data_IF_213926572273
#
_entry.id   IF_213926572273
#
_cell.length_a   1.000
_cell.length_b   1.000
_cell.length_c   1.000
_cell.angle_alpha   90.00
_cell.angle_beta   90.00
_cell.angle_gamma   90.00
#
_symmetry.space_group_name_H-M   'P 1'
#
loop_
_entity.id
_entity.type
_entity.pdbx_description
1 polymer ?
#
# COMPACT_ATOMS: atom_id res chain seq x y z
N UNK A 1 5.29 28.63 10.50
CA UNK A 1 4.59 27.43 11.82
C UNK A 1 4.90 26.33 11.40
N UNK A 2 5.83 25.71 12.29
CA UNK A 2 5.87 24.02 12.13
C UNK A 2 4.45 23.60 12.44
N UNK A 3 4.15 23.25 11.11
CA UNK A 3 2.52 22.28 11.55
C UNK A 3 3.08 21.05 12.30
N UNK A 4 1.90 20.85 13.26
CA UNK A 4 1.96 19.73 14.28
C UNK A 4 2.35 18.61 13.74
N UNK A 5 2.93 17.82 14.49
CA UNK A 5 3.71 16.06 13.42
C UNK A 5 2.82 15.23 13.15
N UNK A 6 1.59 15.72 13.58
CA UNK A 6 0.46 14.62 13.05
C UNK A 6 -0.78 15.11 12.25
N UNK A 7 -1.06 16.04 11.65
CA UNK A 7 -2.00 17.13 11.22
C UNK A 7 -2.30 16.09 9.53
N UNK A 8 -2.83 15.94 9.47
CA UNK A 8 -3.23 14.98 8.11
C UNK A 8 -4.31 15.89 7.49
N UNK A 9 -3.81 16.63 6.20
CA UNK A 9 -4.36 17.14 5.34
C UNK A 9 -5.40 16.24 4.12
N UNK A 10 -6.55 17.30 3.42
CA UNK A 10 -7.00 16.26 2.36
C UNK A 10 -7.20 16.72 1.25
N UNK A 11 -7.38 16.35 0.38
CA UNK A 11 -7.49 16.64 -0.74
C UNK A 11 -8.59 16.32 -1.93
N UNK A 12 -9.03 16.43 -2.23
CA UNK A 12 -9.50 16.68 -3.76
C UNK A 12 -9.53 16.10 -4.77
N UNK A 13 -9.50 14.96 -5.20
CA UNK A 13 -9.16 14.17 -6.47
C UNK A 13 -10.45 13.49 -7.60
N UNK A 14 -10.24 13.52 -8.76
CA UNK A 14 -11.63 12.67 -9.53
C UNK A 14 -12.43 12.22 -8.88
N UNK A 15 -11.52 10.68 -8.41
CA UNK A 15 -12.36 9.76 -7.30
C UNK A 15 -12.95 9.63 -6.20
N UNK A 16 -12.25 11.16 -5.41
CA UNK A 16 -13.01 11.53 -4.23
C UNK A 16 -12.43 12.21 -3.39
N UNK A 17 -12.59 12.36 -1.97
CA UNK A 17 -11.18 13.47 -0.90
C UNK A 17 -10.65 11.94 -0.33
N UNK A 18 -9.52 12.87 0.06
CA UNK A 18 -8.81 11.93 0.59
C UNK A 18 -7.61 12.25 1.75
N UNK A 19 -7.64 11.64 2.59
CA UNK A 19 -6.44 12.37 3.73
C UNK A 19 -4.82 11.66 3.76
N UNK A 20 -4.32 12.55 4.01
CA UNK A 20 -3.21 12.26 3.50
C UNK A 20 -1.71 12.90 4.90
N UNK A 21 -1.04 12.67 5.30
CA UNK A 21 -0.08 13.28 5.96
C UNK A 21 1.16 13.50 4.92
N UNK A 22 1.50 14.72 5.14
CA UNK A 22 2.84 15.10 4.32
C UNK A 22 3.89 15.40 5.30
N UNK A 23 4.87 15.56 5.34
CA UNK A 23 5.95 16.15 6.36
C UNK A 23 7.60 16.23 5.28
N UNK A 24 8.18 17.12 5.78
CA UNK A 24 9.68 17.39 5.38
C UNK A 24 9.33 18.07 3.51
N UNK A 25 10.75 18.09 3.24
CA UNK A 25 10.77 18.68 1.80
C UNK A 25 11.85 18.31 1.12
N UNK A 26 12.01 18.31 -0.19
CA UNK A 26 12.66 17.90 -1.37
C UNK A 26 12.27 17.05 -2.35
N UNK A 27 13.21 15.87 -2.83
CA UNK A 27 12.69 14.98 -3.51
C UNK A 27 11.64 13.61 -3.27
N UNK A 28 10.15 14.25 -3.72
CA UNK A 28 9.03 13.29 -3.53
C UNK A 28 9.32 11.77 -3.05
N UNK A 29 8.61 11.30 -2.12
CA UNK A 29 8.02 10.10 -1.73
C UNK A 29 6.82 9.61 -1.29
N UNK A 30 6.11 8.92 -1.78
CA UNK A 30 4.57 8.56 -1.63
C UNK A 30 4.76 6.98 -1.27
N UNK A 31 3.96 6.92 -0.19
CA UNK A 31 4.09 5.48 0.55
C UNK A 31 2.01 5.20 -0.05
N UNK A 32 2.06 3.69 -0.28
CA UNK A 32 0.68 3.24 -0.75
C UNK A 32 0.77 2.16 0.29
N UNK A 33 -0.21 2.09 1.37
CA UNK A 33 -0.46 0.81 1.99
C UNK A 33 -1.43 -0.20 1.49
N UNK A 34 -1.13 -1.34 2.72
CA UNK A 34 -1.76 -2.58 1.95
C UNK A 34 -3.28 -2.21 2.17
N UNK A 35 -4.01 -3.63 2.07
CA UNK A 35 -5.87 -4.16 2.13
C UNK A 35 -6.11 -3.40 4.13
N UNK A 36 -7.05 -2.87 4.14
CA UNK A 36 -7.76 -2.57 6.05
C UNK A 36 -6.82 -2.00 6.84
N UNK A 37 -5.57 -1.72 5.76
CA UNK A 37 -4.56 -0.37 7.17
C UNK A 37 -4.44 0.94 6.42
N UNK A 38 -3.71 1.74 6.66
CA UNK A 38 -4.06 3.16 6.60
C UNK A 38 -2.85 3.99 6.39
N UNK A 39 -2.12 4.79 5.93
CA UNK A 39 -0.87 5.94 6.01
C UNK A 39 -0.23 5.96 7.34
N UNK A 40 -1.02 5.41 8.35
CA UNK A 40 -0.08 5.57 9.69
C UNK A 40 0.45 4.23 9.75
N UNK A 41 0.65 3.21 8.61
CA UNK A 41 1.75 2.37 8.62
C UNK A 41 2.73 2.70 8.66
N UNK A 42 3.08 3.95 7.80
CA UNK A 42 4.32 4.59 7.93
C UNK A 42 5.02 5.57 8.54
N UNK A 43 4.10 5.56 9.45
CA UNK A 43 4.68 6.80 10.32
C UNK A 43 5.89 7.04 10.54
N UNK A 44 6.48 5.64 11.04
CA UNK A 44 7.80 5.68 11.90
C UNK A 44 9.05 5.94 10.84
N UNK A 45 8.45 5.23 9.26
CA UNK A 45 9.28 5.55 7.96
C UNK A 45 9.71 6.84 7.51
N UNK A 46 8.54 7.57 7.83
CA UNK A 46 7.77 9.04 7.32
C UNK A 46 9.00 9.99 8.13
N UNK A 47 8.59 9.87 9.66
CA UNK A 47 9.65 10.38 10.71
C UNK A 47 11.16 10.61 10.86
N UNK A 48 11.30 9.66 9.75
CA UNK A 48 12.84 9.47 9.88
C UNK A 48 13.68 9.95 8.35
N UNK A 49 12.50 9.68 7.01
CA UNK A 49 12.67 10.63 6.30
C UNK A 49 12.74 11.71 5.92
N UNK A 50 11.80 12.42 6.59
CA UNK A 50 11.57 13.62 6.25
C UNK A 50 12.21 14.89 6.50
N UNK A 51 13.58 14.33 6.85
CA UNK A 51 14.89 15.62 7.41
C UNK A 51 14.96 15.45 5.91
N UNK A 52 14.88 14.91 4.92
CA UNK A 52 15.45 14.75 4.02
C UNK A 52 15.09 14.82 2.39
N UNK A 53 13.77 14.30 2.42
CA UNK A 53 12.71 13.73 1.46
C UNK A 53 11.20 14.42 1.50
N UNK A 54 10.70 14.93 0.46
CA UNK A 54 8.88 15.39 0.57
C UNK A 54 8.20 14.06 1.17
N UNK A 55 7.48 13.60 2.26
CA UNK A 55 7.10 12.40 2.54
C UNK A 55 5.71 12.62 2.03
N UNK A 56 5.12 11.67 1.54
CA UNK A 56 3.56 11.68 1.57
C UNK A 56 2.82 10.22 1.82
N UNK A 57 2.21 10.21 2.49
CA UNK A 57 1.16 9.04 3.33
C UNK A 57 -0.13 9.12 3.35
N UNK A 58 -0.48 9.22 2.13
CA UNK A 58 -2.44 8.69 1.65
C UNK A 58 -2.64 7.74 2.91
N UNK A 59 -4.48 7.89 3.04
CA UNK A 59 -4.67 6.94 3.52
C UNK A 59 -5.66 6.52 2.20
N UNK A 60 -5.07 6.24 1.58
CA UNK A 60 -5.63 5.04 0.10
C UNK A 60 -6.99 4.43 0.20
N UNK A 61 -8.34 4.28 -0.79
CA UNK A 61 -9.53 3.71 -0.68
C UNK A 61 -9.42 2.04 -0.61
N UNK A 62 -8.69 1.63 0.37
CA UNK A 62 -8.06 0.04 0.46
C UNK A 62 -9.21 -0.25 1.49
N UNK A 63 -9.54 0.17 2.20
CA UNK A 63 -10.93 -0.65 3.33
C UNK A 63 -10.28 0.06 4.94
N UNK A 64 -9.57 0.80 5.23
CA UNK A 64 -9.58 2.19 6.37
C UNK A 64 -9.23 3.61 6.10
N UNK A 65 -9.61 3.88 5.08
CA UNK A 65 -10.04 5.66 4.85
C UNK A 65 -10.83 6.10 5.06
N UNK A 66 -11.20 7.34 5.75
CA UNK A 66 -11.99 7.83 7.05
C UNK A 66 -13.39 8.47 6.00
N UNK A 67 -12.86 8.56 4.85
CA UNK A 67 -13.70 9.39 3.65
C UNK A 67 -14.18 8.40 2.57
N UNK A 68 -15.42 8.16 2.66
CA UNK A 68 -15.84 7.37 1.56
C UNK A 68 -15.65 8.50 0.02
N UNK A 69 -15.31 7.19 -0.84
CA UNK A 69 -15.19 7.93 -2.45
C UNK A 69 -16.26 7.88 -3.06
N UNK A 70 -16.83 8.61 -3.88
CA UNK A 70 -17.17 9.33 -5.45
C UNK A 70 -18.37 7.43 -5.54
N UNK A 71 -20.04 7.21 -5.11
CA UNK A 71 -20.56 6.58 -5.37
C UNK A 71 -20.06 5.41 -6.93
N UNK A 72 -19.76 6.35 -7.97
CA UNK A 72 -19.12 5.87 -9.25
C UNK A 72 -17.81 5.35 -9.62
N UNK A 73 -16.98 5.84 -8.40
CA UNK A 73 -15.35 5.34 -8.93
C UNK A 73 -15.47 4.46 -8.61
N UNK A 74 -14.01 4.04 -9.54
CA UNK A 74 -13.56 2.65 -10.04
C UNK A 74 -12.38 2.51 -8.46
N UNK A 75 -12.96 1.20 -8.00
CA UNK A 75 -12.03 1.04 -7.01
C UNK A 75 -11.09 -0.17 -7.47
N UNK A 76 -11.36 -0.79 -8.39
CA UNK A 76 -10.36 -2.07 -8.76
C UNK A 76 -8.72 -1.38 -9.14
N UNK A 77 -7.87 -2.28 -8.82
CA UNK A 77 -6.66 -1.99 -9.22
C UNK A 77 -6.30 -1.00 -9.86
N UNK A 78 -6.71 -0.81 -11.68
CA UNK A 78 -6.51 0.37 -12.02
C UNK A 78 -6.94 1.48 -11.69
N UNK A 79 -8.24 1.61 -11.13
CA UNK A 79 -8.91 2.67 -10.89
C UNK A 79 -8.16 3.52 -9.57
N UNK A 80 -7.49 2.42 -8.36
CA UNK A 80 -6.96 3.33 -7.48
C UNK A 80 -5.47 3.93 -8.09
N UNK A 81 -4.74 2.98 -8.83
CA UNK A 81 -3.80 3.35 -9.84
C UNK A 81 -3.84 4.99 -10.40
N UNK A 82 -4.90 5.05 -10.94
CA UNK A 82 -5.79 6.11 -11.42
C UNK A 82 -5.40 7.11 -10.46
N UNK A 83 -6.29 6.94 -9.45
CA UNK A 83 -6.72 7.72 -7.87
C UNK A 83 -5.08 8.47 -7.35
N UNK A 84 -4.13 7.42 -7.37
CA UNK A 84 -2.69 7.64 -7.06
C UNK A 84 -2.11 8.59 -7.86
N UNK A 85 -2.20 8.51 -9.31
CA UNK A 85 -1.52 9.40 -10.80
C UNK A 85 -2.10 10.62 -10.44
N UNK A 86 -3.79 10.91 -9.89
CA UNK A 86 -3.96 11.68 -9.76
C UNK A 86 -3.75 12.66 -8.88
N UNK A 87 -3.31 11.93 -7.74
CA UNK A 87 -2.97 12.55 -6.34
C UNK A 87 -1.13 13.34 -6.85
N UNK A 88 -0.42 12.70 -7.50
CA UNK A 88 0.52 13.03 -8.25
C UNK A 88 0.79 13.92 -9.31
N UNK A 89 -0.64 14.60 -9.75
CA UNK A 89 -0.81 15.38 -10.94
C UNK A 89 -1.27 16.35 -9.96
N UNK A 90 -2.09 16.53 -9.10
CA UNK A 90 -2.77 17.77 -8.56
C UNK A 90 -1.82 18.19 -7.57
N UNK A 91 -0.59 17.35 -6.85
CA UNK A 91 0.22 17.91 -6.18
C UNK A 91 1.54 18.41 -7.08
N UNK A 92 1.58 18.44 -7.83
CA UNK A 92 2.57 18.54 -8.92
C UNK A 92 3.88 17.78 -8.96
N UNK A 93 3.73 16.48 -8.66
CA UNK A 93 5.15 15.67 -8.05
C UNK A 93 5.45 15.30 -9.19
N UNK A 94 7.05 14.88 -8.83
CA UNK A 94 7.58 14.83 -10.68
C UNK A 94 9.10 13.70 -9.96
N UNK A 95 9.34 13.24 -10.71
CA UNK A 95 10.64 12.14 -9.83
C UNK A 95 10.15 11.09 -8.95
N UNK A 96 8.88 11.04 -8.56
CA UNK A 96 8.47 10.26 -7.51
C UNK A 96 9.06 8.96 -7.09
N UNK A 97 9.38 8.38 -6.29
CA UNK A 97 9.80 7.54 -5.66
C UNK A 97 8.30 6.63 -5.06
N UNK A 98 8.05 5.79 -5.35
CA UNK A 98 6.54 5.15 -4.97
C UNK A 98 6.79 4.02 -4.03
N UNK A 99 6.62 4.06 -2.59
CA UNK A 99 6.83 3.33 -1.81
C UNK A 99 5.46 2.05 -1.13
N UNK A 100 5.47 0.58 -2.02
CA UNK A 100 4.32 0.01 -1.85
C UNK A 100 4.67 -0.98 -0.73
N UNK A 101 3.21 -1.53 -0.03
CA UNK A 101 3.59 -2.89 0.90
C UNK A 101 2.04 -3.33 0.50
N UNK A 102 2.14 -4.47 0.69
CA UNK A 102 0.49 -5.40 0.52
C UNK A 102 -0.07 -5.53 -0.47
N UNK A 103 -1.12 -5.42 -0.43
CA UNK A 103 -1.73 -5.16 -1.38
C UNK A 103 -1.72 -3.57 -2.35
N UNK A 104 -1.35 -2.73 -1.82
CA UNK A 104 -0.50 -1.04 -2.10
C UNK A 104 0.70 -1.51 -2.99
N UNK A 105 1.16 -2.68 -2.76
CA UNK A 105 2.18 -2.98 -3.68
C UNK A 105 2.09 -3.58 -5.20
N UNK A 106 0.70 -4.47 -4.94
CA UNK A 106 -0.31 -4.56 -6.18
C UNK A 106 -0.49 -3.34 -7.44
N UNK A 107 -1.19 -2.54 -6.64
CA UNK A 107 -1.50 -1.48 -6.88
C UNK A 107 -0.32 -0.21 -7.78
N UNK A 108 0.52 -0.08 -6.90
CA UNK A 108 2.19 0.56 -6.87
C UNK A 108 2.22 0.03 -8.59
N UNK A 109 2.61 -1.31 -8.84
CA UNK A 109 3.17 -1.98 -9.94
C UNK A 109 2.10 -1.53 -11.05
N UNK A 110 0.92 -1.84 -10.58
CA UNK A 110 -0.18 -1.48 -11.80
C UNK A 110 -0.06 -0.02 -12.36
N UNK A 111 0.01 1.05 -11.38
CA UNK A 111 0.49 2.71 -11.54
C UNK A 111 1.67 2.55 -12.24
N UNK A 112 2.87 2.54 -11.83
CA UNK A 112 4.19 2.55 -12.58
C UNK A 112 3.98 2.11 -14.16
N UNK A 113 2.94 0.88 -14.32
CA UNK A 113 2.72 0.41 -15.51
C UNK A 113 1.42 1.47 -16.71
N UNK A 114 0.89 1.99 -16.02
CA UNK A 114 -0.15 2.27 -16.71
C UNK A 114 0.02 4.08 -17.06
N UNK A 115 0.95 4.87 -15.19
CA UNK A 115 0.91 5.98 -15.26
C UNK A 115 2.31 6.68 -14.63
N UNK A 116 3.39 5.85 -15.74
CA UNK A 116 4.81 6.12 -15.81
C UNK A 116 5.52 7.54 -15.91
N UNK A 117 4.34 8.90 -15.98
CA UNK A 117 5.16 10.02 -16.54
C UNK A 117 5.65 10.75 -15.15
N UNK A 118 5.52 10.55 -14.28
CA UNK A 118 5.26 11.35 -12.88
C UNK A 118 6.46 10.59 -11.82
N UNK A 119 6.86 9.61 -12.21
CA UNK A 119 7.74 8.09 -11.57
C UNK A 119 9.09 8.08 -11.93
N UNK A 120 9.84 8.14 -10.77
CA UNK A 120 11.14 8.02 -11.05
C UNK A 120 11.51 6.74 -10.57
N UNK A 121 11.15 6.33 -9.61
CA UNK A 121 11.63 4.73 -8.58
C UNK A 121 10.23 4.31 -8.12
N UNK A 122 10.65 2.90 -8.25
CA UNK A 122 9.45 1.73 -7.50
C UNK A 122 10.48 1.28 -5.79
N UNK A 123 9.74 0.97 -4.94
CA UNK A 123 10.02 0.46 -3.75
C UNK A 123 9.00 -0.47 -3.79
N UNK A 124 9.04 -2.02 -3.47
CA UNK A 124 7.99 -2.84 -3.04
C UNK A 124 8.66 -3.45 -1.70
N UNK A 125 7.94 -3.60 -0.65
CA UNK A 125 8.01 -4.21 0.55
C UNK A 125 6.97 -5.40 0.70
N UNK A 126 7.36 -6.37 1.00
CA UNK A 126 6.36 -7.76 1.19
C UNK A 126 4.80 -7.67 0.67
N UNK A 127 4.82 -7.53 -0.78
CA UNK A 127 3.98 -7.64 -1.58
C UNK A 127 3.10 -8.43 -2.38
N UNK A 128 1.88 -8.04 -2.83
CA UNK A 128 1.14 -9.07 -3.88
C UNK A 128 2.46 -8.59 -5.28
N UNK A 129 2.31 -9.69 -5.69
CA UNK A 129 3.26 -9.60 -7.20
C UNK A 129 2.64 -11.09 -8.17
N UNK A 130 2.40 -10.81 -9.46
CA UNK A 130 2.62 -11.82 -10.30
C UNK A 130 1.62 -12.99 -9.98
N UNK A 131 0.92 -14.04 -9.84
CA UNK A 131 0.22 -14.92 -9.46
C UNK A 131 -0.39 -14.45 -8.26
N UNK A 132 -0.02 -13.97 -6.89
CA UNK A 132 -0.08 -13.98 -5.68
C UNK A 132 -0.62 -12.96 -5.54
N UNK A 133 -1.69 -12.43 -6.06
CA UNK A 133 -2.82 -11.62 -5.76
C UNK A 133 -4.37 -12.08 -5.88
N UNK A 134 -5.28 -12.10 -5.11
CA UNK A 134 -4.85 -11.97 -3.15
C UNK A 134 -4.04 -13.45 -3.09
N UNK A 135 -2.99 -13.32 -1.77
CA UNK A 135 -2.48 -14.35 -1.99
C UNK A 135 -3.23 -15.31 -1.04
N UNK A 136 -2.78 -16.68 -1.12
CA UNK A 136 -3.05 -18.03 -0.54
C UNK A 136 -4.73 -18.05 0.17
N UNK A 137 -4.50 -17.73 1.22
CA UNK A 137 -6.47 -18.47 1.68
C UNK A 137 -7.23 -16.92 0.97
N UNK A 138 -6.31 -15.84 1.19
CA UNK A 138 -7.97 -14.89 0.81
C UNK A 138 -8.00 -14.87 -0.61
N UNK A 139 -7.81 -16.00 -1.36
CA UNK A 139 -8.24 -16.31 -2.72
C UNK A 139 -9.77 -16.09 -2.71
N UNK A 140 -10.79 -16.68 -1.65
CA UNK A 140 -11.72 -16.79 -1.16
C UNK A 140 -12.19 -15.90 -1.82
N UNK A 141 -11.91 -14.18 -0.56
CA UNK A 141 -12.66 -12.94 -0.44
C UNK A 141 -13.27 -12.49 -2.00
N UNK A 142 -12.46 -12.17 -3.03
CA UNK A 142 -13.05 -11.92 -4.16
C UNK A 142 -14.64 -12.60 -4.56
N UNK A 143 -14.48 -13.66 -4.78
CA UNK A 143 -16.53 -14.22 -5.29
C UNK A 143 -16.72 -14.27 -4.44
N UNK A 144 -16.41 -14.43 -2.40
CA UNK A 144 -17.25 -13.81 -1.66
C UNK A 144 -17.75 -12.57 -1.60
N UNK A 145 -17.48 -11.43 -2.13
CA UNK A 145 -17.53 -10.43 -1.28
C UNK A 145 -18.21 -10.05 -2.51
N UNK A 146 -18.90 -10.75 -3.78
CA UNK A 146 -19.44 -10.83 -4.73
C UNK A 146 -21.03 -10.96 -4.42
N UNK A 147 -21.04 -11.92 -3.52
CA UNK A 147 -22.55 -11.91 -3.00
C UNK A 147 -23.19 -11.28 -2.55
N UNK A 148 -24.72 -11.31 -2.80
CA UNK A 148 -25.57 -11.09 -1.94
C UNK A 148 -24.90 -11.08 -0.25
N UNK A 149 -24.50 -10.02 0.71
CA UNK A 149 -24.52 -9.92 2.10
C UNK A 149 -22.95 -10.57 1.60
N UNK A 150 -22.01 -10.73 0.98
CA UNK A 150 -20.69 -11.41 1.29
C UNK A 150 -20.33 -10.52 2.02
N UNK A 151 -19.51 -9.21 2.02
CA UNK A 151 -19.21 -8.20 2.88
C UNK A 151 -19.48 -8.40 4.30
N UNK A 152 -20.67 -8.82 4.43
CA UNK A 152 -21.31 -8.67 5.85
C UNK A 152 -20.74 -9.90 6.78
N UNK A 153 -20.58 -10.92 5.63
CA UNK A 153 -20.02 -12.69 6.47
C UNK A 153 -18.33 -11.92 6.06
N UNK A 154 -17.55 -11.54 5.48
CA UNK A 154 -16.45 -11.43 5.59
C UNK A 154 -16.27 -10.22 7.24
N UNK A 155 -17.32 -9.32 7.15
CA UNK A 155 -16.77 -8.34 7.90
C UNK A 155 -17.03 -8.68 9.38
N UNK A 156 -17.96 -9.17 9.38
CA UNK A 156 -18.56 -9.83 10.60
C UNK A 156 -17.46 -10.48 11.92
N UNK A 157 -16.60 -11.02 11.91
CA UNK A 157 -15.36 -11.67 13.01
C UNK A 157 -15.00 -10.82 13.12
N UNK A 158 -14.53 -9.36 12.38
CA UNK A 158 -13.73 -8.41 12.91
C UNK A 158 -14.37 -7.16 13.56
N UNK A 159 -15.71 -7.43 14.10
CA UNK A 159 -16.50 -6.69 15.33
C UNK A 159 -15.87 -7.22 16.87
N UNK A 160 -15.14 -8.59 17.01
CA UNK A 160 -14.27 -9.13 18.16
C UNK A 160 -13.25 -8.59 17.97
N UNK A 161 -12.67 -7.37 18.85
CA UNK A 161 -11.70 -7.33 19.21
C UNK A 161 -10.46 -8.09 19.03
N UNK A 162 -10.80 -9.28 19.49
CA UNK A 162 -9.90 -10.39 20.00
C UNK A 162 -9.54 -11.05 18.55
N UNK A 163 -10.61 -10.76 17.78
CA UNK A 163 -10.55 -12.16 16.23
C UNK A 163 -9.78 -11.17 15.35
N UNK A 164 -9.62 -9.57 15.16
CA UNK A 164 -9.45 -8.35 15.27
C UNK A 164 -7.58 -8.62 14.81
N UNK A 165 -7.29 -8.66 16.28
CA UNK A 165 -5.71 -8.35 16.99
C UNK A 165 -5.30 -10.00 16.55
N UNK A 166 -6.01 -10.96 16.65
CA UNK A 166 -5.47 -12.61 15.55
C UNK A 166 -5.35 -12.34 14.62
N UNK A 167 -6.10 -11.75 13.59
CA UNK A 167 -5.87 -11.36 12.46
C UNK A 167 -4.67 -10.56 12.32
N UNK A 168 -4.54 -9.51 12.39
CA UNK A 168 -3.02 -8.75 11.88
C UNK A 168 -2.09 -9.42 12.82
N UNK A 169 -2.19 -9.99 13.94
CA UNK A 169 -0.49 -10.37 13.93
C UNK A 169 0.20 -11.36 13.79
N UNK A 170 0.01 -12.04 12.62
CA UNK A 170 0.89 -12.25 11.68
C UNK A 170 1.29 -11.85 11.04
N UNK A 171 1.00 -10.22 10.45
CA UNK A 171 1.25 -9.57 9.52
C UNK A 171 2.85 -8.12 10.05
N UNK A 172 2.63 -8.50 11.13
CA UNK A 172 3.69 -7.82 12.14
C UNK A 172 4.18 -8.68 13.13
N UNK A 173 5.77 -9.02 13.29
CA UNK A 173 6.40 -9.23 14.98
C UNK A 173 6.30 -8.66 15.85
N UNK A 174 6.45 -6.95 15.68
CA UNK A 174 5.91 -6.25 16.18
C UNK A 174 4.58 -6.32 16.87
N UNK A 175 3.81 -5.85 17.96
CA UNK A 175 2.65 -5.78 18.42
C UNK A 175 2.56 -4.24 18.02
N UNK A 176 1.51 -4.82 17.13
CA UNK A 176 0.23 -3.65 16.26
C UNK A 176 -0.75 -3.12 17.77
N UNK A 177 -0.82 -1.32 18.12
CA UNK A 177 -1.23 -1.27 19.42
C UNK A 177 -2.93 -1.61 18.98
N UNK A 178 -3.84 -1.82 20.25
CA UNK A 178 -4.83 -2.40 19.73
C UNK A 178 -5.86 -0.99 18.98
N UNK A 179 -5.88 -0.05 19.67
CA UNK A 179 -6.42 1.25 19.45
C UNK A 179 -6.13 1.63 17.88
N UNK A 180 -4.38 0.96 16.86
CA UNK A 180 -4.76 1.18 15.50
C UNK A 180 -5.64 -0.05 14.79
N UNK A 181 -5.47 -1.05 15.46
CA UNK A 181 -6.15 -2.09 14.70
C UNK A 181 -7.73 -1.73 14.99
N UNK A 182 -7.78 -1.36 16.04
CA UNK A 182 -9.72 -0.93 16.10
C UNK A 182 -10.05 0.44 15.19
N UNK A 183 -9.26 1.17 15.12
CA UNK A 183 -9.28 2.40 14.08
C UNK A 183 -9.00 2.13 12.54
N UNK A 184 -8.25 0.61 12.29
CA UNK A 184 -8.20 0.10 10.30
C UNK A 184 -9.84 0.05 10.23
N UNK A 185 -10.55 -0.91 11.48
CA UNK A 185 -11.75 -1.43 11.00
C UNK A 185 -12.91 -1.08 11.42
N UNK A 186 -12.64 0.09 11.86
CA UNK A 186 -14.09 1.10 12.73
C UNK A 186 -14.47 1.38 11.26
N UNK A 187 -14.63 2.22 10.25
CA UNK A 187 -14.81 3.21 8.94
C UNK A 187 -15.58 1.91 8.75
N UNK A 188 -15.15 0.67 8.29
CA UNK A 188 -15.95 -0.43 7.36
C UNK A 188 -16.92 -1.01 7.75
N UNK A 189 -16.99 -1.16 9.27
CA UNK A 189 -17.95 -1.43 10.18
C UNK A 189 -18.93 -0.59 10.41
N UNK A 190 -19.07 1.03 10.78
CA UNK A 190 -20.19 1.65 11.49
C UNK A 190 -20.70 2.82 9.79
N UNK A 191 -19.38 3.01 9.06
CA UNK A 191 -19.49 3.12 7.20
C UNK A 191 -20.55 2.43 6.70
N UNK A 192 -21.60 2.41 5.89
CA UNK A 192 -21.94 1.74 5.05
C UNK A 192 -21.24 2.17 2.83
N UNK A 193 -21.04 3.40 3.22
CA UNK A 193 -20.14 3.94 1.81
C UNK A 193 -18.85 3.52 2.04
N UNK A 194 -18.04 3.17 3.17
CA UNK A 194 -17.10 2.86 3.03
C UNK A 194 -17.09 1.53 2.72
N UNK A 195 -18.22 0.96 3.56
CA UNK A 195 -18.24 -0.72 2.91
C UNK A 195 -18.51 -0.94 1.79
N UNK A 196 -19.71 0.10 1.02
CA UNK A 196 -19.34 0.06 -0.43
C UNK A 196 -18.06 0.06 -1.56
N UNK A 197 -17.00 0.89 -0.97
CA UNK A 197 -15.78 0.98 -1.69
C UNK A 197 -15.19 -0.29 -0.96
N UNK A 198 -14.95 -0.76 0.10
CA UNK A 198 -14.06 -2.14 0.58
C UNK A 198 -14.53 -3.41 -0.57
N UNK A 199 -16.16 -3.35 -1.00
CA UNK A 199 -16.40 -4.33 -1.37
C UNK A 199 -16.05 -4.50 -2.88
N UNK A 200 -15.70 -2.89 -3.40
CA UNK A 200 -15.53 -2.97 -4.97
C UNK A 200 -13.84 -3.26 -5.02
N UNK A 201 -13.15 -2.62 -3.94
CA UNK A 201 -11.66 -3.25 -4.22
C UNK A 201 -11.89 -4.52 -4.05
N UNK A 202 -12.28 -5.05 -2.58
CA UNK A 202 -12.42 -6.60 -2.92
C UNK A 202 -12.47 -7.56 -4.18
N UNK A 203 -13.32 -6.93 -4.69
CA UNK A 203 -14.08 -7.80 -5.42
C UNK A 203 -13.21 -7.38 -7.31
N UNK A 204 -12.81 -6.47 -7.14
CA UNK A 204 -11.32 -6.12 -7.70
C UNK A 204 -10.19 -6.39 -7.78
N UNK A 205 -9.98 -7.14 -6.55
CA UNK A 205 -8.68 -8.01 -6.76
C UNK A 205 -8.24 -9.61 -7.61
N UNK A 206 -7.77 -9.01 -8.38
CA UNK A 206 -7.90 -10.70 -9.43
C UNK A 206 -5.82 -10.18 -10.01
N UNK A 207 -4.96 -11.07 -9.98
CA UNK A 207 -3.78 -11.79 -10.58
C UNK A 207 -3.55 -11.35 -11.67
N UNK A 208 -4.58 -10.99 -12.76
CA UNK A 208 -4.37 -10.21 -14.21
C UNK A 208 -3.57 -9.44 -13.59
N UNK A 209 -3.92 -8.13 -12.84
CA UNK A 209 -3.08 -7.28 -12.90
C UNK A 209 -1.66 -6.56 -12.55
N UNK A 210 -1.28 -8.09 -11.76
CA UNK A 210 0.17 -8.23 -11.26
C UNK A 210 1.02 -8.52 -12.18
N UNK A 211 0.17 -9.50 -13.20
CA UNK A 211 0.57 -10.07 -14.37
C UNK A 211 1.20 -9.26 -14.91
N UNK A 212 0.13 -8.93 -15.51
CA UNK A 212 0.06 -7.79 -16.68
C UNK A 212 1.03 -6.48 -16.62
N UNK A 213 1.59 -6.36 -15.09
CA UNK A 213 2.17 -5.04 -14.38
C UNK A 213 3.80 -5.84 -14.66
N UNK A 214 3.94 -6.52 -14.19
CA UNK A 214 5.08 -7.33 -14.04
C UNK A 214 6.01 -7.63 -15.47
N UNK A 215 4.16 -8.29 -16.83
CA UNK A 215 5.11 -8.92 -18.41
C UNK A 215 5.40 -7.09 -18.30
N UNK A 216 5.18 -5.86 -18.19
CA UNK A 216 5.42 -4.76 -18.22
C UNK A 216 6.55 -4.38 -17.88
N UNK A 217 6.74 -4.64 -16.65
CA UNK A 217 8.13 -4.24 -15.91
C UNK A 217 9.44 -5.45 -16.25
N UNK A 218 9.19 -6.31 -17.41
CA UNK A 218 10.31 -7.14 -17.81
C UNK A 218 11.20 -6.16 -18.58
N UNK A 219 12.37 -5.86 -18.31
CA UNK A 219 13.76 -5.25 -18.99
C UNK A 219 13.05 -4.37 -18.51
N UNK A 220 12.36 -3.65 -18.12
CA UNK A 220 12.20 -1.87 -17.81
C UNK A 220 13.71 -1.21 -17.10
N UNK A 221 14.00 -0.32 -17.72
CA UNK A 221 14.94 0.35 -17.09
C UNK A 221 14.85 0.91 -16.14
N UNK A 222 13.17 1.02 -15.31
CA UNK A 222 12.60 1.85 -14.12
C UNK A 222 13.35 1.27 -12.85
N UNK A 223 14.23 1.94 -12.02
CA UNK A 223 14.54 1.62 -10.75
C UNK A 223 13.86 1.13 -10.23
N UNK A 224 13.87 -0.12 -9.42
CA UNK A 224 13.35 -1.00 -8.45
C UNK A 224 14.02 -1.30 -7.64
N UNK A 225 13.59 -1.25 -6.23
CA UNK A 225 14.09 -1.74 -4.76
C UNK A 225 13.03 -2.84 -4.19
N UNK A 226 13.49 -3.66 -3.63
CA UNK A 226 12.29 -4.59 -3.15
C UNK A 226 13.26 -4.80 -1.70
N UNK A 227 12.65 -4.47 -1.14
CA UNK A 227 12.75 -4.89 0.55
C UNK A 227 12.00 -6.02 1.37
N UNK A 228 13.02 -7.05 1.79
CA UNK A 228 11.72 -8.13 1.69
C UNK A 228 12.15 -8.59 3.23
N UNK A 229 11.33 -9.27 4.19
CA UNK A 229 10.88 -9.84 5.18
C UNK A 229 11.17 -11.61 4.71
N UNK A 230 12.35 -12.43 4.88
CA UNK A 230 12.79 -13.04 4.01
C UNK A 230 11.62 -14.56 4.61
N UNK A 231 11.11 -14.56 5.83
CA UNK A 231 10.14 -15.25 6.46
C UNK A 231 8.84 -14.79 6.51
N UNK A 232 8.26 -13.93 5.52
CA UNK A 232 6.91 -14.09 5.61
C UNK A 232 6.20 -15.24 5.11
N UNK A 233 4.97 -15.63 5.06
CA UNK A 233 4.28 -16.44 4.69
C UNK A 233 2.90 -16.13 3.87
N UNK A 234 3.18 -14.65 3.72
CA UNK A 234 1.98 -14.29 2.67
C UNK A 234 2.58 -13.88 1.30
N UNK A 235 3.67 -13.37 1.31
CA UNK A 235 4.71 -12.85 0.42
C UNK A 235 5.84 -13.40 0.16
N UNK A 236 6.17 -14.98 -0.07
CA UNK A 236 7.39 -15.41 0.06
C UNK A 236 8.75 -14.86 -0.18
N UNK A 237 10.15 -14.79 -0.62
CA UNK A 237 10.44 -13.91 -1.17
C UNK A 237 10.85 -14.59 -2.29
N UNK A 238 10.45 -15.69 -3.08
CA UNK A 238 10.27 -16.09 -4.22
C UNK A 238 10.06 -14.95 -5.59
N UNK A 239 8.83 -14.77 -5.15
CA UNK A 239 7.98 -13.81 -5.66
C UNK A 239 8.74 -12.71 -6.02
N UNK A 240 9.93 -11.96 -4.95
CA UNK A 240 10.91 -10.78 -4.85
C UNK A 240 11.74 -11.48 -5.99
N UNK A 241 12.41 -12.47 -5.95
CA UNK A 241 13.03 -13.10 -6.41
C UNK A 241 13.20 -12.63 -7.95
N UNK A 242 11.86 -13.37 -8.09
CA UNK A 242 11.33 -13.67 -9.70
C UNK A 242 11.05 -12.41 -10.20
N UNK A 243 10.41 -11.25 -9.26
CA UNK A 243 10.51 -10.17 -9.53
C UNK A 243 11.53 -9.46 -10.61
N UNK A 244 12.78 -9.40 -9.40
CA UNK A 244 14.16 -8.74 -9.29
C UNK A 244 14.79 -9.45 -10.73
N UNK A 245 14.64 -11.07 -11.11
CA UNK A 245 15.29 -11.09 -12.47
C UNK A 245 14.44 -10.90 -13.78
N UNK A 246 13.57 -10.98 -13.49
CA UNK A 246 12.76 -10.53 -14.56
C UNK A 246 12.57 -8.68 -14.96
N UNK A 247 12.67 -7.56 -13.71
CA UNK A 247 13.20 -6.54 -14.23
C UNK A 247 14.55 -5.89 -14.81
N UNK A 248 14.77 -4.69 -15.58
CA UNK A 248 16.01 -4.43 -15.97
C UNK A 248 16.80 -4.22 -15.09
N UNK A 249 16.39 -3.20 -13.89
CA UNK A 249 16.76 -2.56 -13.05
C UNK A 249 16.60 -2.51 -11.62
N UNK A 250 16.64 -3.75 -11.46
CA UNK A 250 16.09 -4.11 -9.61
C UNK A 250 17.00 -4.78 -8.91
N UNK A 251 16.81 -4.61 -7.67
CA UNK A 251 17.91 -5.32 -6.58
C UNK A 251 16.71 -5.49 -5.81
N UNK A 252 17.40 -6.28 -4.57
CA UNK A 252 16.40 -6.89 -3.51
C UNK A 252 17.93 -6.91 -2.41
N UNK A 253 17.13 -6.61 -1.33
CA UNK A 253 17.78 -6.49 0.33
C UNK A 253 16.84 -7.04 1.17
N UNK A 254 16.99 -7.87 1.77
CA UNK A 254 16.08 -8.78 2.97
C UNK A 254 16.30 -8.08 4.29
N UNK A 255 15.12 -7.91 5.16
CA UNK A 255 15.01 -6.84 6.47
C UNK A 255 14.65 -8.27 7.37
N UNK A 256 15.57 -8.42 7.73
CA UNK A 256 15.02 -9.97 9.02
C UNK A 256 14.56 -9.17 10.14
N UNK A 257 13.99 -10.19 10.74
CA UNK A 257 13.31 -9.76 12.01
C UNK A 257 11.96 -8.65 11.25
N UNK A 258 11.92 -8.88 10.29
CA UNK A 258 10.21 -8.31 9.79
C UNK A 258 9.28 -9.32 9.36
N UNK A 259 8.02 -8.63 9.02
CA UNK A 259 6.73 -9.97 8.37
C UNK A 259 6.02 -8.82 7.09
N UNK A 260 5.34 -8.99 6.75
CA UNK A 260 4.23 -8.15 5.57
C UNK A 260 4.61 -6.32 6.26
N UNK A 261 4.73 -6.22 7.36
CA UNK A 261 4.47 -4.95 8.10
C UNK A 261 5.83 -4.51 8.34
N UNK A 262 7.05 -4.47 7.41
CA UNK A 262 8.37 -4.00 7.27
C UNK A 262 8.61 -2.77 8.21
N UNK A 263 7.29 -1.60 7.50
CA UNK A 263 7.30 -0.39 7.81
C UNK A 263 7.25 -0.72 9.44
N UNK A 264 6.69 -1.41 10.40
CA UNK A 264 6.29 -1.28 11.60
C UNK A 264 7.49 -2.11 12.19
N UNK A 265 7.81 -3.26 12.02
CA UNK A 265 8.66 -4.07 12.64
C UNK A 265 10.39 -3.42 12.44
N UNK A 266 10.66 -2.95 11.33
CA UNK A 266 12.09 -2.24 11.08
C UNK A 266 12.15 -0.59 10.58
N UNK A 267 11.40 0.04 10.81
CA UNK A 267 11.16 1.60 10.28
C UNK A 267 12.62 2.14 10.02
N UNK A 268 13.34 1.85 10.99
CA UNK A 268 14.99 2.94 10.76
C UNK A 268 15.82 2.19 9.26
N UNK A 269 15.74 0.69 9.67
CA UNK A 269 15.87 -0.21 8.11
C UNK A 269 15.66 0.04 7.02
N UNK A 270 14.48 0.15 7.11
CA UNK A 270 13.82 0.31 5.43
C UNK A 270 13.98 1.56 5.18
N UNK A 271 13.64 2.36 6.01
CA UNK A 271 13.87 4.03 5.72
C UNK A 271 15.34 4.43 5.21
N UNK A 272 16.69 3.33 6.26
CA UNK A 272 18.03 3.59 5.30
C UNK A 272 17.98 3.43 4.63
N UNK A 273 17.37 1.86 3.73
CA UNK A 273 17.31 1.37 2.27
C UNK A 273 16.97 2.24 1.29
N UNK A 274 15.50 2.76 1.66
CA UNK A 274 14.68 3.98 1.12
C UNK A 274 15.77 4.95 0.61
N UNK A 275 16.53 5.74 1.84
CA UNK A 275 16.98 6.50 1.45
C UNK A 275 18.41 6.51 0.69
N UNK A 276 19.27 5.30 0.63
CA UNK A 276 20.48 4.75 -0.10
C UNK A 276 19.71 4.57 -1.43
N UNK A 277 18.53 4.48 -1.88
CA UNK A 277 18.41 3.94 -3.05
C UNK A 277 18.13 5.34 -4.17
N UNK A 278 17.08 6.35 -3.35
CA UNK A 278 16.85 7.38 -3.77
C UNK A 278 18.25 8.64 -3.92
N UNK A 279 19.07 8.34 -3.21
CA UNK A 279 20.23 9.30 -3.05
C UNK A 279 21.32 8.69 -4.22
N UNK A 280 20.73 7.25 -4.58
CA UNK A 280 22.09 6.45 -5.68
C UNK A 280 21.66 7.32 -6.97
N UNK A 281 20.85 8.06 -7.25
CA UNK A 281 20.53 8.02 -8.46
C UNK A 281 20.20 9.96 -8.80
#
# INVERSE_FOLDING_TARGET
MPTEPNQRKEIDLPAGRIRYREAGSGKPVVFVHGYLVDGRLWDGVVDRLSDRYRCIAPDWPIGAQQIAMKPDADLSPPGVAATIAALLEVLDLKDVTIVGNDSGGAMSQVLVTRHPERIGRLVLTNCDTHENFPPGMFKAMPPLAKLPGGMAILAAPFRIGAVSRAAFKPFARTRIPDELIASWMEPAMHDGDIRRDLKKVTVGMNKRYTLEAAAKLRGSDLPILLTWAPGDKFFPVSYAERLASEAGNARIVEIPDSSTFVALDQPQHLADEIAAFVGSA
#
